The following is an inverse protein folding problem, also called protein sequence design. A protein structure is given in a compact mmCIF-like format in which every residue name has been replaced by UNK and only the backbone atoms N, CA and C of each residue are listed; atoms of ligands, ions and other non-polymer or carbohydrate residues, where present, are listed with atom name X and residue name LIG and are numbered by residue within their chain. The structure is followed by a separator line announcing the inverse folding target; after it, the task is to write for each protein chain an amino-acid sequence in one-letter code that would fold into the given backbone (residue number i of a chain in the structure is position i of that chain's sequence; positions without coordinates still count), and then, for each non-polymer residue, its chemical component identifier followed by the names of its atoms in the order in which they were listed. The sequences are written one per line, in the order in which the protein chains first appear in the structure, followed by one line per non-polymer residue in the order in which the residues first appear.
data_IF_696978973658
#
_entry.id   IF_696978973658
#
_cell.length_a   1.000
_cell.length_b   1.000
_cell.length_c   1.000
_cell.angle_alpha   90.00
_cell.angle_beta   90.00
_cell.angle_gamma   90.00
#
_symmetry.space_group_name_H-M   'P 1'
#
loop_
_entity.id
_entity.type
_entity.pdbx_description
1 polymer ?
2 non-polymer ?
3 non-polymer ?
4 water ?
#
# COMPACT_ATOMS: atom_id res chain seq x y z
N UNK A 10 -15.48 5.92 -4.14
CA UNK A 10 -15.52 4.75 -3.28
C UNK A 10 -14.18 4.53 -2.58
N UNK A 11 -14.17 4.75 -1.27
CA UNK A 11 -12.97 4.66 -0.45
C UNK A 11 -13.04 3.38 0.37
N UNK A 12 -11.96 2.60 0.36
CA UNK A 12 -11.88 1.35 1.11
C UNK A 12 -10.57 1.35 1.89
N UNK A 13 -10.60 0.82 3.11
CA UNK A 13 -9.41 0.63 3.93
C UNK A 13 -9.14 -0.86 4.02
N UNK A 14 -7.90 -1.25 3.72
CA UNK A 14 -7.49 -2.65 3.64
C UNK A 14 -6.36 -2.84 4.64
N UNK A 15 -6.61 -3.63 5.68
CA UNK A 15 -5.59 -3.93 6.68
C UNK A 15 -4.97 -5.29 6.37
N UNK A 16 -3.64 -5.30 6.26
CA UNK A 16 -2.89 -6.51 5.95
C UNK A 16 -2.05 -6.90 7.16
N UNK A 17 -2.14 -8.17 7.56
CA UNK A 17 -1.40 -8.64 8.73
C UNK A 17 0.11 -8.61 8.51
N UNK A 18 0.56 -8.78 7.26
CA UNK A 18 1.99 -8.81 6.93
C UNK A 18 2.73 -9.94 7.65
N UNK A 19 2.06 -11.06 7.87
CA UNK A 19 2.70 -12.21 8.51
C UNK A 19 3.01 -13.34 7.55
N UNK A 20 2.20 -13.53 6.50
CA UNK A 20 2.46 -14.55 5.50
C UNK A 20 3.32 -14.06 4.35
N UNK A 21 3.52 -12.75 4.22
CA UNK A 21 4.32 -12.18 3.14
C UNK A 21 5.21 -11.08 3.69
N UNK A 22 6.42 -10.98 3.15
CA UNK A 22 7.39 -9.99 3.62
C UNK A 22 7.11 -8.60 3.08
N UNK A 23 6.57 -8.49 1.87
CA UNK A 23 6.46 -7.21 1.19
C UNK A 23 5.03 -6.98 0.73
N UNK A 24 4.73 -5.72 0.42
CA UNK A 24 3.42 -5.40 -0.14
C UNK A 24 3.29 -5.92 -1.56
N UNK A 25 4.34 -5.74 -2.36
CA UNK A 25 4.31 -6.14 -3.75
C UNK A 25 3.51 -5.18 -4.60
N UNK A 26 3.77 -3.88 -4.44
CA UNK A 26 3.13 -2.86 -5.25
C UNK A 26 4.19 -1.90 -5.78
N UNK A 27 3.91 -1.32 -6.94
CA UNK A 27 4.61 -0.14 -7.42
C UNK A 27 3.65 1.03 -7.34
N UNK A 28 4.20 2.22 -7.11
CA UNK A 28 3.40 3.43 -7.03
C UNK A 28 3.85 4.38 -8.12
N UNK A 29 2.88 5.05 -8.73
CA UNK A 29 3.16 6.00 -9.80
C UNK A 29 2.43 7.32 -9.54
N UNK A 39 -1.84 12.92 -7.41
CA UNK A 39 -2.22 11.74 -6.66
C UNK A 39 -1.29 10.56 -6.88
N UNK A 40 -1.18 9.71 -5.87
CA UNK A 40 -0.34 8.52 -5.92
C UNK A 40 -1.23 7.32 -6.21
N UNK A 41 -0.91 6.58 -7.26
CA UNK A 41 -1.70 5.44 -7.69
C UNK A 41 -0.91 4.15 -7.57
N UNK A 42 -1.64 3.06 -7.35
CA UNK A 42 -1.08 1.71 -7.46
C UNK A 42 -0.82 1.46 -8.95
N UNK A 43 0.45 1.45 -9.33
CA UNK A 43 0.81 1.26 -10.73
C UNK A 43 0.75 -0.20 -11.14
N UNK A 44 1.15 -1.07 -10.22
CA UNK A 44 1.12 -2.50 -10.49
C UNK A 44 1.05 -3.25 -9.16
N UNK A 45 0.54 -4.47 -9.23
CA UNK A 45 0.56 -5.41 -8.11
C UNK A 45 1.35 -6.63 -8.56
N UNK A 46 2.24 -7.11 -7.70
CA UNK A 46 3.25 -8.08 -8.08
C UNK A 46 3.01 -9.43 -7.41
N UNK A 47 3.40 -10.48 -8.12
CA UNK A 47 3.35 -11.84 -7.60
C UNK A 47 4.14 -11.95 -6.30
N UNK A 48 3.55 -12.64 -5.32
CA UNK A 48 4.24 -12.96 -4.08
C UNK A 48 4.09 -11.94 -2.97
N UNK A 49 3.45 -10.80 -3.23
CA UNK A 49 3.27 -9.79 -2.20
C UNK A 49 1.98 -9.98 -1.40
N UNK A 50 1.91 -9.29 -0.26
CA UNK A 50 0.70 -9.34 0.56
C UNK A 50 -0.50 -8.77 -0.18
N UNK A 51 -0.29 -7.76 -1.03
CA UNK A 51 -1.41 -7.12 -1.70
C UNK A 51 -2.07 -8.07 -2.69
N UNK A 52 -1.27 -8.78 -3.49
CA UNK A 52 -1.82 -9.73 -4.45
C UNK A 52 -2.57 -10.86 -3.76
N UNK A 53 -1.99 -11.41 -2.70
CA UNK A 53 -2.65 -12.50 -1.97
C UNK A 53 -3.98 -12.05 -1.40
N UNK A 54 -4.07 -10.79 -0.97
CA UNK A 54 -5.27 -10.28 -0.33
C UNK A 54 -6.38 -10.05 -1.35
N UNK A 55 -6.06 -9.40 -2.46
CA UNK A 55 -6.98 -9.24 -3.57
C UNK A 55 -7.88 -8.02 -3.54
N UNK A 56 -7.95 -7.30 -2.42
CA UNK A 56 -8.89 -6.19 -2.32
C UNK A 56 -8.41 -4.93 -3.02
N UNK A 57 -7.11 -4.71 -3.07
CA UNK A 57 -6.56 -3.56 -3.78
C UNK A 57 -6.27 -3.97 -5.21
N UNK A 58 -6.50 -3.05 -6.14
CA UNK A 58 -6.33 -3.35 -7.55
C UNK A 58 -5.48 -2.28 -8.21
N UNK A 59 -4.79 -2.62 -9.30
CA UNK A 59 -4.00 -1.61 -10.00
C UNK A 59 -4.90 -0.48 -10.48
N UNK A 60 -4.43 0.75 -10.29
CA UNK A 60 -5.22 1.92 -10.60
C UNK A 60 -5.87 2.58 -9.40
N UNK A 61 -6.03 1.86 -8.30
CA UNK A 61 -6.54 2.47 -7.08
C UNK A 61 -5.60 3.59 -6.64
N UNK A 62 -6.17 4.64 -6.08
CA UNK A 62 -5.39 5.79 -5.62
C UNK A 62 -5.09 5.61 -4.14
N UNK A 63 -3.81 5.68 -3.79
CA UNK A 63 -3.38 5.43 -2.42
C UNK A 63 -3.50 6.72 -1.61
N UNK A 64 -4.36 6.71 -0.60
CA UNK A 64 -4.67 7.90 0.19
C UNK A 64 -3.93 7.96 1.51
N UNK A 65 -3.76 6.82 2.18
CA UNK A 65 -3.14 6.80 3.49
C UNK A 65 -2.58 5.42 3.74
N UNK A 66 -1.44 5.38 4.42
CA UNK A 66 -0.83 4.14 4.89
C UNK A 66 -0.60 4.31 6.38
N UNK A 67 -1.21 3.43 7.18
CA UNK A 67 -1.22 3.57 8.63
C UNK A 67 -1.63 4.98 9.02
N UNK A 68 -0.77 5.71 9.73
CA UNK A 68 -1.10 7.06 10.16
C UNK A 68 -0.42 8.13 9.30
N UNK A 69 -0.02 7.79 8.08
CA UNK A 69 0.65 8.71 7.17
C UNK A 69 -0.29 8.99 6.01
N UNK A 70 -0.75 10.23 5.90
CA UNK A 70 -1.56 10.63 4.76
C UNK A 70 -0.66 10.92 3.56
N UNK A 71 -1.13 10.54 2.38
CA UNK A 71 -0.33 10.62 1.16
C UNK A 71 -0.67 11.82 0.29
N UNK A 72 -1.51 12.74 0.77
CA UNK A 72 -1.84 13.93 -0.01
C UNK A 72 -0.61 14.81 -0.19
N UNK A 73 -0.45 15.35 -1.41
CA UNK A 73 0.63 16.27 -1.75
C UNK A 73 2.02 15.67 -1.56
N UNK A 74 2.12 14.34 -1.51
CA UNK A 74 3.39 13.68 -1.29
C UNK A 74 4.06 13.37 -2.62
N UNK A 75 5.36 13.60 -2.69
CA UNK A 75 6.12 13.24 -3.88
C UNK A 75 6.27 11.72 -3.96
N UNK A 76 6.54 11.24 -5.18
CA UNK A 76 6.74 9.81 -5.36
C UNK A 76 7.92 9.31 -4.53
N UNK A 77 9.02 10.08 -4.49
CA UNK A 77 10.19 9.66 -3.73
C UNK A 77 9.88 9.55 -2.24
N UNK A 78 9.12 10.51 -1.69
CA UNK A 78 8.78 10.44 -0.28
C UNK A 78 7.83 9.28 0.01
N UNK A 79 6.88 9.03 -0.90
CA UNK A 79 5.96 7.91 -0.71
C UNK A 79 6.70 6.58 -0.71
N UNK A 80 7.69 6.43 -1.59
CA UNK A 80 8.52 5.23 -1.57
C UNK A 80 9.26 5.12 -0.25
N UNK A 81 9.81 6.23 0.26
CA UNK A 81 10.52 6.18 1.53
C UNK A 81 9.59 5.79 2.67
N UNK A 82 8.36 6.31 2.66
CA UNK A 82 7.40 5.98 3.71
C UNK A 82 7.06 4.49 3.67
N UNK A 83 6.75 3.98 2.48
CA UNK A 83 6.43 2.56 2.34
C UNK A 83 7.60 1.69 2.77
N UNK A 84 8.82 2.06 2.36
CA UNK A 84 10.00 1.32 2.79
C UNK A 84 10.09 1.27 4.31
N UNK A 85 9.89 2.41 4.97
CA UNK A 85 10.01 2.45 6.42
C UNK A 85 8.91 1.63 7.10
N UNK A 86 7.69 1.70 6.58
CA UNK A 86 6.58 0.97 7.18
C UNK A 86 6.71 -0.53 6.94
N UNK A 87 7.06 -0.93 5.71
CA UNK A 87 7.20 -2.35 5.42
C UNK A 87 8.36 -2.95 6.21
N UNK A 88 9.40 -2.16 6.49
CA UNK A 88 10.55 -2.66 7.23
C UNK A 88 10.23 -2.93 8.69
N UNK A 89 9.23 -2.25 9.25
CA UNK A 89 8.88 -2.44 10.65
C UNK A 89 7.83 -3.53 10.78
N UNK A 90 7.94 -4.30 11.86
CA UNK A 90 6.99 -5.38 12.10
C UNK A 90 5.62 -4.80 12.42
N UNK A 91 4.58 -5.49 11.96
CA UNK A 91 3.23 -5.11 12.30
C UNK A 91 2.31 -5.02 11.10
N UNK A 92 1.02 -4.86 11.36
CA UNK A 92 0.06 -4.74 10.27
C UNK A 92 0.22 -3.43 9.52
N UNK A 93 -0.27 -3.42 8.29
CA UNK A 93 -0.27 -2.23 7.45
C UNK A 93 -1.69 -2.02 6.95
N UNK A 94 -2.23 -0.82 7.16
CA UNK A 94 -3.55 -0.46 6.68
C UNK A 94 -3.39 0.52 5.53
N UNK A 95 -3.95 0.18 4.37
CA UNK A 95 -3.89 1.01 3.18
C UNK A 95 -5.30 1.49 2.86
N UNK A 96 -5.47 2.80 2.78
CA UNK A 96 -6.74 3.38 2.38
C UNK A 96 -6.60 3.85 0.94
N UNK A 97 -7.48 3.34 0.07
CA UNK A 97 -7.44 3.66 -1.35
C UNK A 97 -8.80 4.14 -1.81
N UNK A 98 -8.79 4.95 -2.86
CA UNK A 98 -9.98 5.25 -3.65
C UNK A 98 -9.98 4.30 -4.84
N UNK A 99 -11.05 3.53 -4.99
CA UNK A 99 -11.09 2.50 -6.02
C UNK A 99 -11.14 3.12 -7.41
N UNK A 100 -10.38 2.55 -8.33
CA UNK A 100 -10.37 3.01 -9.72
C UNK A 100 -11.73 2.75 -10.36
X LIG B 1 10.48 -3.07 -0.91
X LIG B 1 10.12 -4.41 -1.05
X LIG B 1 10.39 -5.09 -2.24
X LIG B 1 11.01 -4.43 -3.30
X LIG B 1 11.36 -3.09 -3.17
X LIG B 1 11.09 -2.41 -1.98
X LIG B 1 12.53 -2.40 -6.28
X LIG B 1 12.57 -3.12 -7.65
X LIG B 1 12.48 -4.51 -7.64
X LIG B 1 11.50 -5.14 -8.41
X LIG B 1 11.42 -6.53 -8.42
X LIG B 1 12.33 -7.28 -7.68
X LIG B 1 13.31 -6.65 -6.93
X LIG B 1 13.39 -5.26 -6.92
X LIG B 1 13.09 -0.97 -6.08
X LIG B 1 13.70 -0.22 -7.28
X LIG B 1 8.10 -1.12 -0.48
X LIG B 1 8.55 0.17 -0.73
X LIG B 1 8.10 0.85 -1.85
X LIG B 1 7.21 0.23 -2.72
X LIG B 1 6.77 -1.07 -2.47
X LIG B 1 7.21 -1.76 -1.34
X LIG B 1 6.76 -3.06 -1.11
X LIG B 1 11.95 -2.46 -4.20
X LIG B 1 11.98 -3.03 -5.23
X LIG B 1 8.51 -1.79 0.58
X LIG B 1 12.69 -2.54 -8.72
X LIG B 1 13.08 -0.44 -4.97
X LIG B 1 6.30 -3.76 -2.05
X LIG B 1 6.78 -3.55 0.05
X LIG B 1 10.29 -3.17 1.81
X LIG B 1 10.98 -0.98 0.77
X LIG B 1 10.10 -2.22 0.63
X LIG C 1 -0.35 -11.38 5.05
X LIG C 1 -0.93 -10.04 5.13
X LIG C 1 1.03 -11.30 4.56
X LIG C 1 -0.33 -12.00 6.38
X LIG C 1 -1.13 -12.21 4.15
#
# INVERSE_FOLDING_TARGET
GPLGSDHSLNIVTVTLNMERHHFLGISIVGQSNDRGDGGIYIGSIMKGGAVAADGRIEPGDMLLQVNDVNFENMSNDDAVRVLREIVSQTGPISLTVAKATD
E83 CAB CAC CAD CAE CAF CAG CAJ CAK CAL CAM CAN CAO CAP CAQ CAS CAT CAW CAX CAY CAZ CBA CBB CBC NAH NAI NAV OAR OAU OBD OBE OBF OBG SAA
SO4 S O1 O2 O3 O4
#
